data_IF_329170522610
#
_entry.id   IF_329170522610
#
_cell.length_a   1.000
_cell.length_b   1.000
_cell.length_c   1.000
_cell.angle_alpha   90.00
_cell.angle_beta   90.00
_cell.angle_gamma   90.00
#
_symmetry.space_group_name_H-M   'P 1'
#
loop_
_entity.id
_entity.type
_entity.pdbx_description
1 polymer ?
#
# COMPACT_ATOMS: atom_id res chain seq x y z
N UNK A 1 12.19 -2.90 37.91
CA UNK A 1 13.10 -2.95 37.03
C UNK A 1 12.84 -3.59 35.83
N UNK A 2 11.84 -3.71 35.05
CA UNK A 2 11.06 -3.75 33.74
C UNK A 2 10.90 -2.37 33.48
N UNK A 3 10.66 -1.66 34.00
CA UNK A 3 10.56 -0.51 33.02
C UNK A 3 11.43 0.45 32.74
N UNK A 4 13.15 0.35 33.55
CA UNK A 4 14.46 0.48 32.91
C UNK A 4 14.99 -0.29 31.96
N UNK A 5 14.53 -1.27 31.80
CA UNK A 5 14.45 -2.39 30.32
C UNK A 5 13.51 -1.96 28.94
N UNK A 6 12.40 -1.75 29.70
CA UNK A 6 11.44 -1.00 27.99
C UNK A 6 11.97 0.36 27.59
N UNK A 7 12.46 1.26 29.20
CA UNK A 7 12.75 2.62 28.37
C UNK A 7 14.37 2.32 27.73
N UNK A 8 15.26 1.47 27.93
CA UNK A 8 15.99 0.72 27.02
C UNK A 8 15.94 0.67 25.50
N UNK A 9 14.60 -0.67 25.55
CA UNK A 9 14.59 -1.22 24.53
C UNK A 9 13.84 0.23 23.44
N UNK A 10 13.35 1.08 23.88
CA UNK A 10 12.40 2.59 23.47
C UNK A 10 13.54 2.82 23.22
N UNK A 11 15.01 3.56 23.79
CA UNK A 11 15.86 4.07 23.11
C UNK A 11 16.27 3.18 22.28
N UNK A 12 16.75 2.17 22.19
CA UNK A 12 17.62 1.16 21.41
C UNK A 12 16.62 1.40 19.88
N UNK A 13 15.45 1.08 19.91
CA UNK A 13 14.56 0.85 18.80
C UNK A 13 14.73 2.43 18.09
N UNK A 14 14.38 3.64 18.96
CA UNK A 14 14.46 4.58 18.55
C UNK A 14 15.85 5.00 17.75
N UNK A 15 16.90 4.27 18.08
CA UNK A 15 18.79 4.96 18.25
C UNK A 15 18.96 4.20 17.10
N UNK A 16 17.72 2.82 16.62
CA UNK A 16 18.15 1.82 15.14
C UNK A 16 17.35 1.94 14.34
N UNK A 17 16.11 2.61 14.48
CA UNK A 17 15.20 3.28 12.98
C UNK A 17 16.25 4.28 12.69
N UNK A 18 17.08 4.56 11.68
CA UNK A 18 17.64 5.34 11.38
C UNK A 18 16.72 6.30 10.66
N UNK A 19 16.20 7.37 10.89
CA UNK A 19 15.44 8.36 10.43
C UNK A 19 15.66 8.24 8.84
N UNK A 20 14.87 7.15 8.12
CA UNK A 20 15.31 7.01 6.38
C UNK A 20 14.89 8.70 5.85
N UNK A 21 15.67 8.95 4.94
CA UNK A 21 15.89 10.56 4.55
C UNK A 21 14.36 10.11 4.16
N UNK A 22 13.72 11.58 4.93
CA UNK A 22 12.36 12.02 4.45
C UNK A 22 12.12 12.14 2.59
N UNK A 23 13.13 12.62 1.84
CA UNK A 23 12.71 12.61 0.40
C UNK A 23 12.53 11.18 0.34
N UNK A 24 13.62 10.41 0.27
CA UNK A 24 13.24 8.88 -0.06
C UNK A 24 11.85 8.40 0.04
N UNK A 25 11.87 8.56 1.69
CA UNK A 25 10.41 8.44 2.13
C UNK A 25 9.43 8.93 1.48
N UNK A 26 9.07 10.15 1.12
CA UNK A 26 8.13 10.80 0.02
C UNK A 26 8.05 10.33 -1.27
N UNK A 27 8.95 10.03 -1.65
CA UNK A 27 9.47 9.31 -2.95
C UNK A 27 8.68 7.72 -3.01
N UNK A 28 8.96 7.41 -2.18
CA UNK A 28 8.27 6.13 -1.61
C UNK A 28 6.55 6.05 -1.28
N UNK A 29 6.15 6.74 -1.37
CA UNK A 29 4.41 7.35 -0.58
C UNK A 29 4.06 7.91 -2.34
N UNK A 30 5.30 8.24 -2.85
CA UNK A 30 4.52 8.58 -4.38
C UNK A 30 4.52 7.59 -5.17
N UNK A 31 5.40 6.89 -5.14
CA UNK A 31 5.50 5.56 -5.82
C UNK A 31 4.40 4.66 -6.03
N UNK A 32 3.92 4.71 -4.54
CA UNK A 32 2.71 3.38 -3.86
C UNK A 32 1.95 4.24 -4.34
N UNK A 33 1.30 5.51 -4.20
CA UNK A 33 0.40 6.17 -4.51
C UNK A 33 0.04 5.78 -5.65
N UNK A 34 0.54 6.17 -6.70
CA UNK A 34 1.05 5.80 -7.96
C UNK A 34 0.50 4.29 -8.63
N UNK A 35 1.20 3.53 -7.84
CA UNK A 35 0.68 2.19 -8.21
C UNK A 35 -0.67 1.97 -7.82
N UNK A 36 -1.27 2.06 -6.79
CA UNK A 36 -2.34 1.97 -6.18
C UNK A 36 -3.56 3.07 -7.05
N UNK A 37 -3.58 4.17 -7.45
CA UNK A 37 -4.38 4.68 -8.62
C UNK A 37 -4.59 3.51 -9.75
N UNK A 38 -3.00 3.00 -10.59
CA UNK A 38 -3.49 1.95 -11.69
C UNK A 38 -4.29 1.58 -11.05
N UNK A 39 -3.98 0.34 -10.00
CA UNK A 39 -4.80 -0.98 -9.16
C UNK A 39 -6.28 -0.03 -9.42
N UNK A 40 -6.68 0.87 -8.62
CA UNK A 40 -8.08 0.90 -8.41
C UNK A 40 -8.49 1.30 -10.12
N UNK A 41 -7.99 1.88 -10.62
CA UNK A 41 -8.37 2.07 -12.09
C UNK A 41 -8.94 0.94 -12.83
N UNK A 42 -7.80 -0.22 -12.74
CA UNK A 42 -8.39 -1.31 -13.35
C UNK A 42 -9.26 -2.09 -12.56
N UNK A 43 -9.28 -2.20 -11.45
CA UNK A 43 -10.54 -2.75 -10.49
C UNK A 43 -11.53 -2.01 -11.10
N UNK A 44 -11.68 -0.56 -11.29
CA UNK A 44 -13.01 -0.07 -11.65
C UNK A 44 -13.48 -0.92 -13.47
N UNK A 45 -12.43 -0.73 -14.05
CA UNK A 45 -12.99 -1.35 -15.54
C UNK A 45 -13.28 -2.44 -15.47
N UNK A 46 -12.37 -3.58 -14.51
CA UNK A 46 -13.27 -5.01 -14.33
C UNK A 46 -14.20 -5.01 -13.86
N UNK A 47 -14.68 -3.88 -12.99
CA UNK A 47 -15.74 -4.06 -12.44
C UNK A 47 -17.29 -3.55 -13.32
N UNK A 48 -16.94 -2.49 -13.92
CA UNK A 48 -17.85 -2.54 -15.29
C UNK A 48 -17.96 -3.30 -16.23
N UNK A 49 -16.63 -4.22 -16.42
CA UNK A 49 -16.89 -5.29 -17.70
C UNK A 49 -17.79 -6.10 -16.71
N UNK A 50 -17.59 -6.48 -15.77
CA UNK A 50 -18.85 -7.79 -14.86
C UNK A 50 -20.14 -7.34 -14.68
N UNK A 51 -20.44 -6.12 -14.40
CA UNK A 51 -21.53 -5.49 -14.06
C UNK A 51 -22.28 -5.58 -15.89
N UNK A 52 -21.31 -5.21 -17.00
CA UNK A 52 -21.88 -6.06 -18.41
C UNK A 52 -22.14 -7.40 -19.02
N UNK A 53 -21.39 -8.03 -18.39
CA UNK A 53 -21.44 -9.21 -18.13
C UNK A 53 -23.03 -9.83 -17.72
N UNK A 54 -22.96 -9.42 -16.75
CA UNK A 54 -24.47 -9.51 -15.71
C UNK A 54 -25.66 -9.35 -16.11
N UNK A 55 -25.78 -8.00 -16.80
CA UNK A 55 -26.75 -7.28 -17.84
C UNK A 55 -27.04 -8.20 -19.29
N UNK A 56 -25.77 -8.67 -19.61
CA UNK A 56 -26.24 -9.59 -20.96
C UNK A 56 -26.99 -11.04 -20.75
N UNK A 57 -26.21 -11.62 -19.36
CA UNK A 57 -26.96 -12.65 -19.01
C UNK A 57 -28.04 -12.36 -18.28
N UNK A 58 -28.67 -11.36 -18.01
CA UNK A 58 -30.53 -11.43 -17.66
C UNK A 58 -30.82 -11.50 -18.82
N UNK A 59 -30.42 -10.58 -20.03
CA UNK A 59 -31.03 -10.63 -21.33
C UNK A 59 -31.18 -12.07 -21.59
N UNK A 60 -30.10 -12.71 -21.64
CA UNK A 60 -29.98 -14.22 -22.49
C UNK A 60 -31.23 -15.01 -21.06
N UNK A 61 -31.43 -14.91 -20.13
CA UNK A 61 -32.18 -15.21 -19.45
C UNK A 61 -33.74 -15.00 -19.63
N UNK A 62 -34.24 -13.63 -19.97
CA UNK A 62 -35.28 -12.91 -20.49
C UNK A 62 -35.69 -13.85 -22.03
N UNK A 63 -34.42 -13.50 -23.17
CA UNK A 63 -34.44 -14.49 -24.04
C UNK A 63 -35.11 -16.21 -23.99
N UNK A 64 -34.43 -17.03 -23.48
CA UNK A 64 -34.46 -18.63 -22.85
C UNK A 64 -35.57 -18.33 -22.19
N UNK A 65 -36.42 -17.70 -21.73
CA UNK A 65 -37.69 -18.04 -20.90
C UNK A 65 -38.79 -17.41 -22.02
N UNK A 66 -38.28 -16.24 -22.78
CA UNK A 66 -39.72 -16.21 -24.27
C UNK A 66 -39.92 -17.21 -24.50
N UNK A 67 -38.97 -18.17 -25.15
CA UNK A 67 -38.26 -19.22 -25.87
C UNK A 67 -39.20 -20.32 -25.17
N UNK A 68 -39.10 -20.38 -24.23
CA UNK A 68 -39.23 -21.79 -23.27
C UNK A 68 -41.07 -21.38 -23.38
N UNK A 69 -41.51 -19.92 -22.85
CA UNK A 69 -43.03 -19.62 -23.42
C UNK A 69 -43.87 -20.42 -24.70
N UNK A 70 -42.81 -20.13 -25.79
CA UNK A 70 -43.04 -20.42 -27.25
C UNK A 70 -43.26 -22.24 -27.33
N UNK A 71 -42.56 -22.84 -26.81
CA UNK A 71 -42.04 -24.16 -26.49
C UNK A 71 -43.32 -24.47 -25.94
N UNK A 72 -43.76 -24.22 -24.90
CA UNK A 72 -44.64 -24.91 -24.20
C UNK A 72 -45.85 -24.72 -25.10
N UNK A 73 -46.27 -24.24 -26.19
CA UNK A 73 -47.62 -24.25 -27.01
C UNK A 73 -47.18 -25.16 -27.76
N UNK A 74 -46.12 -26.07 -28.12
CA UNK A 74 -46.12 -27.11 -28.96
C UNK A 74 -45.63 -28.60 -28.34
N UNK A 75 -46.51 -29.31 -28.83
CA UNK A 75 -47.38 -30.70 -27.82
C UNK A 75 -46.13 -31.87 -27.86
N UNK A 76 -44.66 -31.41 -27.36
CA UNK A 76 -43.34 -31.87 -27.09
C UNK A 76 -43.08 -31.29 -26.09
N UNK A 77 -42.84 -32.85 -25.04
CA UNK A 77 -42.60 -31.84 -22.98
C UNK A 77 -41.11 -32.64 -23.47
N UNK A 78 -40.29 -32.71 -24.01
CA UNK A 78 -38.77 -32.86 -23.93
C UNK A 78 -38.14 -31.69 -24.29
N UNK A 79 -39.19 -30.44 -25.69
CA UNK A 79 -38.86 -29.35 -25.50
C UNK A 79 -38.37 -28.31 -24.63
N UNK A 80 -40.08 -28.47 -23.35
CA UNK A 80 -40.29 -27.67 -22.91
C UNK A 80 -39.20 -28.13 -21.57
N UNK A 81 -38.82 -29.29 -21.35
CA UNK A 81 -37.72 -29.67 -20.66
C UNK A 81 -36.71 -29.09 -20.80
N UNK A 82 -36.08 -29.20 -21.95
CA UNK A 82 -35.11 -28.70 -21.84
C UNK A 82 -34.91 -26.84 -22.31
N UNK A 83 -36.08 -26.61 -22.25
CA UNK A 83 -35.91 -24.58 -21.97
C UNK A 83 -35.69 -24.58 -20.59
N UNK A 84 -36.56 -25.13 -20.10
CA UNK A 84 -36.71 -25.14 -18.68
C UNK A 84 -35.19 -24.58 -17.72
N UNK A 85 -34.67 -26.37 -18.13
CA UNK A 85 -33.13 -26.37 -18.13
C UNK A 85 -31.93 -25.50 -18.68
N UNK A 86 -32.37 -24.74 -19.79
CA UNK A 86 -31.42 -23.52 -19.97
C UNK A 86 -32.03 -22.52 -18.93
N UNK A 87 -33.14 -22.32 -19.32
CA UNK A 87 -33.39 -21.13 -18.17
C UNK A 87 -32.63 -21.63 -16.55
N UNK A 88 -32.85 -22.26 -16.27
CA UNK A 88 -32.58 -22.46 -14.95
C UNK A 88 -30.89 -22.23 -14.65
N UNK A 89 -30.38 -22.89 -16.03
CA UNK A 89 -28.47 -22.16 -16.05
C UNK A 89 -28.34 -20.62 -16.27
N UNK A 90 -29.29 -20.37 -16.90
CA UNK A 90 -28.80 -18.62 -16.49
C UNK A 90 -29.63 -18.13 -15.33
N UNK A 91 -30.56 -18.40 -14.44
CA UNK A 91 -30.22 -18.12 -13.35
C UNK A 91 -29.13 -17.83 -12.52
N UNK A 92 -28.92 -19.54 -12.36
CA UNK A 92 -27.40 -19.71 -11.75
C UNK A 92 -26.48 -19.10 -11.90
N UNK A 93 -26.26 -18.69 -13.32
CA UNK A 93 -24.94 -18.21 -13.77
C UNK A 93 -24.99 -16.61 -13.14
N UNK A 94 -26.30 -15.76 -13.25
CA UNK A 94 -26.93 -14.87 -12.50
C UNK A 94 -26.42 -14.19 -11.28
N UNK A 95 -26.97 -15.55 -10.27
CA UNK A 95 -26.65 -15.57 -9.24
C UNK A 95 -25.06 -15.33 -9.09
N UNK A 96 -24.29 -16.30 -9.47
CA UNK A 96 -22.65 -16.39 -9.58
C UNK A 96 -22.36 -14.73 -9.84
N UNK A 97 -22.69 -14.05 -11.01
CA UNK A 97 -22.43 -12.95 -11.17
C UNK A 97 -22.32 -11.71 -10.67
N UNK A 98 -24.07 -12.00 -10.07
CA UNK A 98 -24.24 -10.60 -9.01
C UNK A 98 -23.41 -10.98 -7.52
N UNK A 99 -23.00 -12.15 -7.21
CA UNK A 99 -22.32 -12.34 -6.08
C UNK A 99 -21.00 -11.89 -6.29
N UNK A 100 -20.40 -12.06 -7.33
CA UNK A 100 -19.34 -11.04 -8.03
C UNK A 100 -19.30 -9.61 -7.84
N UNK A 101 -19.98 -9.23 -8.62
CA UNK A 101 -19.90 -7.25 -8.77
C UNK A 101 -20.47 -6.81 -7.24
N UNK A 102 -21.04 -7.63 -6.26
CA UNK A 102 -21.05 -7.32 -4.80
C UNK A 102 -19.86 -7.45 -4.12
N UNK A 103 -19.04 -8.20 -4.48
CA UNK A 103 -17.56 -8.67 -4.01
C UNK A 103 -16.85 -7.50 -4.45
N UNK A 104 -16.87 -7.63 -5.97
CA UNK A 104 -15.99 -6.42 -6.22
C UNK A 104 -16.22 -4.98 -5.92
N UNK A 105 -17.15 -4.46 -5.66
CA UNK A 105 -17.97 -3.28 -5.27
C UNK A 105 -17.00 -3.33 -3.73
N UNK A 106 -17.61 -3.79 -2.75
CA UNK A 106 -16.97 -3.89 -2.12
C UNK A 106 -15.39 -3.98 -1.48
N UNK A 107 -14.67 -4.54 -2.96
CA UNK A 107 -13.36 -4.73 -3.03
C UNK A 107 -12.60 -3.25 -3.20
N UNK A 108 -13.69 -2.78 -4.06
CA UNK A 108 -13.25 -1.16 -4.66
C UNK A 108 -13.20 -0.38 -3.31
N UNK A 109 -14.16 -0.44 -2.82
CA UNK A 109 -14.61 0.40 -1.54
C UNK A 109 -13.16 0.55 -0.67
N UNK A 110 -12.93 -0.57 -0.52
CA UNK A 110 -11.76 -1.13 0.45
C UNK A 110 -10.68 -0.05 -0.47
N UNK A 111 -10.12 -0.22 -1.60
CA UNK A 111 -8.60 0.29 -2.30
C UNK A 111 -9.36 1.57 -2.35
N UNK A 112 -10.17 2.40 -2.46
CA UNK A 112 -10.63 3.60 -2.41
C UNK A 112 -10.50 3.93 -1.15
N UNK A 113 -10.57 3.74 0.14
CA UNK A 113 -9.99 4.15 1.58
C UNK A 113 -8.87 4.20 1.41
N UNK A 114 -8.04 3.07 0.89
CA UNK A 114 -6.55 2.77 0.70
C UNK A 114 -6.15 4.56 0.40
N UNK A 115 -6.55 4.23 -1.10
CA UNK A 115 -5.86 5.28 -1.50
C UNK A 115 -5.99 6.53 -1.31
N UNK A 116 -7.06 7.18 -0.57
CA UNK A 116 -7.43 8.30 0.19
C UNK A 116 -6.38 8.48 1.56
N UNK A 117 -6.59 7.69 2.15
CA UNK A 117 -5.65 7.39 3.29
C UNK A 117 -3.71 7.50 3.04
N UNK A 118 -3.48 6.83 1.68
CA UNK A 118 -1.94 7.08 1.55
C UNK A 118 -1.79 8.35 0.59
N UNK A 119 -2.96 9.09 0.00
CA UNK A 119 -2.71 10.17 -0.03
C UNK A 119 -2.85 11.03 1.13
N UNK A 120 -3.13 11.03 2.27
CA UNK A 120 -3.22 12.45 2.86
C UNK A 120 -1.75 11.47 3.57
N UNK A 121 -1.55 10.53 3.55
CA UNK A 121 0.17 10.28 4.11
C UNK A 121 1.20 11.14 3.19
N UNK A 122 1.18 11.01 1.94
CA UNK A 122 1.58 11.75 0.84
C UNK A 122 1.72 13.17 1.26
N UNK A 123 1.00 13.26 1.32
CA UNK A 123 0.45 15.30 1.30
C UNK A 123 1.20 15.26 3.15
N UNK A 124 1.08 14.55 4.00
CA UNK A 124 1.62 15.14 5.15
C UNK A 124 2.98 14.68 4.95
N UNK A 125 3.85 14.05 4.47
CA UNK A 125 4.88 13.99 4.09
C UNK A 125 5.56 14.97 2.88
N UNK A 126 4.93 15.54 2.61
CA UNK A 126 5.73 16.45 1.77
C UNK A 126 5.13 17.57 2.18
N UNK A 127 4.31 17.95 3.38
CA UNK A 127 4.69 18.93 3.94
C UNK A 127 5.20 19.36 5.18
N UNK A 128 6.32 18.28 5.58
CA UNK A 128 7.13 17.81 6.60
C UNK A 128 6.03 17.54 7.97
N UNK A 129 4.92 18.20 8.00
CA UNK A 129 3.85 17.58 8.97
C UNK A 129 3.75 16.02 8.70
N UNK A 130 4.61 15.21 9.73
CA UNK A 130 5.05 13.94 9.62
C UNK A 130 4.09 13.63 10.90
N UNK A 131 2.49 12.17 10.80
CA UNK A 131 1.98 11.56 12.01
C UNK A 131 2.82 11.44 12.94
N UNK A 132 3.93 10.75 12.81
CA UNK A 132 4.46 10.06 13.99
C UNK A 132 4.52 11.53 15.04
N UNK A 133 4.88 12.74 14.81
CA UNK A 133 4.70 13.95 16.03
C UNK A 133 3.68 13.99 16.75
N UNK A 134 3.65 13.28 17.60
CA UNK A 134 2.64 13.80 18.27
C UNK A 134 2.04 15.01 19.15
N UNK A 135 1.25 15.88 19.09
CA UNK A 135 1.91 17.29 19.90
C UNK A 135 2.19 16.72 21.63
N UNK A 136 1.93 15.65 21.89
CA UNK A 136 2.99 14.88 22.99
C UNK A 136 4.12 15.02 23.28
N UNK A 137 4.57 14.30 21.99
CA UNK A 137 6.02 14.32 21.78
C UNK A 137 6.47 15.98 21.40
N UNK A 138 6.05 16.91 20.85
CA UNK A 138 6.25 18.23 20.65
C UNK A 138 6.18 19.12 21.83
N UNK A 139 5.50 18.68 22.80
CA UNK A 139 5.26 19.13 24.40
C UNK A 139 6.33 18.76 25.07
N UNK A 140 6.53 16.90 24.82
CA UNK A 140 7.72 16.67 25.95
C UNK A 140 8.64 17.26 25.11
N UNK A 141 9.52 17.26 23.96
CA UNK A 141 10.51 18.30 23.55
C UNK A 141 10.74 19.52 23.56
N UNK A 142 9.49 20.49 23.99
CA UNK A 142 9.49 21.68 24.56
C UNK A 142 9.94 21.68 25.98
N UNK A 143 9.47 20.75 26.81
CA UNK A 143 9.91 20.44 28.01
C UNK A 143 11.37 20.14 28.12
N UNK A 144 11.77 19.43 27.52
CA UNK A 144 13.22 19.33 27.43
C UNK A 144 14.17 20.47 27.10
N UNK A 145 13.69 21.22 26.14
CA UNK A 145 14.39 22.35 25.53
C UNK A 145 14.27 23.35 26.91
N UNK A 146 13.20 23.35 27.64
CA UNK A 146 12.85 24.50 28.28
C UNK A 146 14.09 23.97 29.85
N UNK A 147 14.40 22.57 29.99
CA UNK A 147 15.63 21.85 30.87
C UNK A 147 16.59 22.33 30.50
N UNK A 148 17.31 22.98 29.16
CA UNK A 148 18.48 22.70 28.85
C UNK A 148 18.71 21.81 27.84
N UNK A 149 18.13 20.69 27.71
CA UNK A 149 18.39 19.92 26.87
C UNK A 149 18.12 20.11 25.08
N UNK A 150 19.05 19.71 24.46
CA UNK A 150 19.45 19.92 22.89
C UNK A 150 18.37 19.07 22.21
N UNK A 151 18.02 19.54 21.20
CA UNK A 151 17.47 19.11 20.00
C UNK A 151 18.29 18.33 18.96
N UNK A 152 17.81 16.83 18.62
CA UNK A 152 18.59 16.21 17.40
C UNK A 152 18.80 17.26 16.57
N UNK A 153 17.85 17.63 15.72
CA UNK A 153 17.91 18.00 14.65
C UNK A 153 18.29 19.74 15.05
N UNK A 154 18.90 20.30 16.13
CA UNK A 154 18.85 21.42 16.40
C UNK A 154 20.72 21.19 16.52
N UNK A 155 21.09 19.82 17.17
CA UNK A 155 22.38 19.38 17.97
C UNK A 155 23.81 19.84 16.45
N UNK A 156 23.80 20.76 15.61
CA UNK A 156 24.66 21.14 14.55
C UNK A 156 25.65 20.71 15.10
N UNK A 157 26.35 20.76 16.18
CA UNK A 157 27.82 19.93 17.09
C UNK A 157 27.93 18.51 16.60
N UNK A 158 26.89 17.80 17.15
CA UNK A 158 26.40 16.43 17.28
C UNK A 158 26.60 15.84 15.71
N UNK A 159 25.67 16.77 14.80
CA UNK A 159 26.31 16.45 13.33
C UNK A 159 27.52 16.18 12.94
N UNK A 160 27.98 17.51 12.63
CA UNK A 160 28.91 17.80 12.69
C UNK A 160 30.33 16.68 12.97
N UNK A 161 30.36 16.50 14.21
CA UNK A 161 31.20 15.33 14.91
C UNK A 161 30.89 14.15 13.86
N UNK A 162 29.72 13.34 13.63
CA UNK A 162 29.08 12.48 13.18
C UNK A 162 29.73 12.58 11.89
N UNK A 163 29.68 13.66 10.93
CA UNK A 163 30.33 13.85 10.26
C UNK A 163 31.53 13.70 9.91
N UNK A 164 31.94 13.85 10.59
CA UNK A 164 33.90 13.48 10.57
C UNK A 164 34.39 12.62 10.79
N UNK A 165 33.89 11.78 12.27
CA UNK A 165 33.85 10.56 12.63
C UNK A 165 33.24 9.45 10.64
N UNK A 166 32.62 9.86 10.02
CA UNK A 166 31.91 9.05 8.92
C UNK A 166 33.07 9.39 7.47
N UNK A 167 33.49 10.84 7.59
CA UNK A 167 34.93 10.45 6.94
C UNK A 167 36.31 9.71 7.03
N UNK A 168 36.20 10.27 8.37
CA UNK A 168 37.68 9.18 8.85
C UNK A 168 37.58 7.90 8.57
N UNK A 169 36.49 6.61 8.70
CA UNK A 169 36.07 5.56 8.86
C UNK A 169 36.70 5.49 7.09
N UNK A 170 35.89 6.54 6.35
CA UNK A 170 36.07 6.27 5.01
C UNK A 170 37.78 6.52 4.68
N UNK A 171 38.21 7.13 5.02
CA UNK A 171 39.73 7.67 5.10
C UNK A 171 40.65 6.40 5.17
N UNK A 172 40.37 5.53 6.19
CA UNK A 172 40.75 4.12 6.52
C UNK A 172 40.36 3.36 5.77
N UNK A 173 39.54 3.25 5.05
CA UNK A 173 39.13 2.12 4.38
C UNK A 173 39.56 2.09 2.96
N UNK A 174 39.47 3.28 2.31
CA UNK A 174 40.14 3.79 1.12
C UNK A 174 41.86 3.50 1.16
N UNK A 175 42.17 3.99 2.54
CA UNK A 175 43.80 3.59 2.99
C UNK A 175 44.18 1.93 2.66
N UNK A 176 43.42 1.52 3.68
CA UNK A 176 43.43 -0.13 3.47
C UNK A 176 43.16 -0.68 2.32
N UNK A 177 42.56 -0.52 1.49
CA UNK A 177 42.40 -0.52 0.16
C UNK A 177 44.01 -0.35 -0.91
N UNK A 178 44.11 0.74 -0.46
CA UNK A 178 45.45 1.16 -1.39
C UNK A 178 46.84 0.49 -0.74
N UNK A 179 46.88 -0.14 0.33
CA UNK A 179 47.77 -0.75 0.89
C UNK A 179 47.94 -1.80 0.21
N UNK A 180 46.54 -2.66 0.12
CA UNK A 180 46.07 -3.82 -0.32
C UNK A 180 46.88 -3.82 -1.72
N UNK A 181 46.47 -3.02 -2.70
CA UNK A 181 46.52 -2.58 -3.93
C UNK A 181 48.44 -2.44 -4.20
N UNK A 182 48.99 -2.19 -3.40
CA UNK A 182 50.19 -1.33 -2.98
C UNK A 182 51.28 -2.83 -2.96
N UNK A 183 50.77 -3.60 -2.01
CA UNK A 183 51.51 -5.26 -1.83
C UNK A 183 51.34 -6.06 -3.10
N UNK A 184 49.51 -6.07 -3.85
CA UNK A 184 49.60 -6.76 -4.94
C UNK A 184 50.62 -6.44 -6.04
N UNK A 185 51.11 -5.46 -6.35
CA UNK A 185 51.71 -4.16 -7.65
C UNK A 185 53.24 -4.45 -7.33
N UNK A 186 53.84 -4.82 -5.97
CA UNK A 186 55.26 -4.81 -5.63
C UNK A 186 56.16 -4.00 -5.59
N UNK A 187 55.43 -2.35 -5.29
CA UNK A 187 55.70 -1.62 -5.21
C UNK A 187 56.05 -1.18 -3.86
N UNK A 188 56.74 -1.60 -2.89
CA UNK A 188 57.34 -1.12 -1.51
C UNK A 188 57.48 0.31 -1.91
#
# INVERSE_FOLDING_TARGET
MFDGLKARLEKLLADSTPAGDPRARTAQLHAALLETKVAVGTMRDALVASERALEAERQQLADAERRGRLAAQVPDPETVAVAERFAERHRERIGVLEKRVALQQEELRLAERDLEQLSTEYKNARMGTEPGRTQQQEAAWRDLEAAGGVRPETDVEDELLKSRLSQQQMDQAVQAQLDHLKKKLGRE
#
